data_IF_349130422513
#
_entry.id   IF_349130422513
#
_cell.length_a   1.000
_cell.length_b   1.000
_cell.length_c   1.000
_cell.angle_alpha   90.00
_cell.angle_beta   90.00
_cell.angle_gamma   90.00
#
_symmetry.space_group_name_H-M   'P 1'
#
loop_
_entity.id
_entity.type
_entity.pdbx_description
1 polymer ?
#
# COMPACT_ATOMS: atom_id res chain seq x y z
N UNK A 1 9.10 25.93 -17.05
CA UNK A 1 8.52 24.78 -17.06
C UNK A 1 6.93 24.80 -18.63
N UNK A 2 7.05 24.36 -19.61
CA UNK A 2 5.48 24.87 -20.20
C UNK A 2 5.66 23.44 -20.49
N UNK A 3 4.22 23.14 -19.62
CA UNK A 3 4.00 21.50 -19.96
C UNK A 3 3.04 21.61 -21.61
N UNK A 4 3.17 21.18 -22.42
CA UNK A 4 3.23 21.26 -24.02
C UNK A 4 1.06 20.49 -23.69
N UNK A 5 0.78 20.15 -22.64
CA UNK A 5 -0.68 20.19 -22.03
C UNK A 5 -0.75 19.59 -20.96
N UNK A 6 -2.51 20.05 -20.32
CA UNK A 6 -2.82 19.77 -19.16
C UNK A 6 -2.76 18.43 -18.60
N UNK A 7 -2.71 16.92 -19.92
CA UNK A 7 -2.76 15.63 -19.67
C UNK A 7 -1.50 14.97 -19.67
N UNK A 8 -0.58 16.28 -20.77
CA UNK A 8 0.82 15.59 -19.72
C UNK A 8 1.44 16.03 -19.01
N UNK A 9 0.60 17.32 -18.08
CA UNK A 9 1.44 17.46 -16.51
C UNK A 9 0.45 16.69 -15.91
N UNK A 10 -0.52 15.80 -16.24
CA UNK A 10 -1.06 15.30 -15.34
C UNK A 10 -0.53 13.52 -15.29
N UNK A 11 -0.03 13.03 -15.94
CA UNK A 11 0.51 12.10 -16.95
C UNK A 11 2.04 12.30 -15.68
N UNK A 12 2.43 13.21 -15.62
CA UNK A 12 4.12 13.27 -15.15
C UNK A 12 3.98 13.51 -13.74
N UNK A 13 2.55 14.04 -13.62
CA UNK A 13 2.50 14.17 -11.52
C UNK A 13 2.38 12.35 -11.09
N UNK A 14 1.51 11.93 -12.24
CA UNK A 14 1.06 10.24 -11.81
C UNK A 14 2.36 9.45 -11.95
N UNK A 15 3.46 9.69 -12.90
CA UNK A 15 4.96 9.21 -12.84
C UNK A 15 5.89 9.48 -11.51
N UNK A 16 5.60 10.98 -11.34
CA UNK A 16 6.33 11.28 -9.97
C UNK A 16 5.89 10.61 -8.61
N UNK A 17 4.48 10.62 -8.50
CA UNK A 17 4.07 10.11 -6.95
C UNK A 17 4.37 8.69 -6.89
N UNK A 18 4.14 7.82 -8.14
CA UNK A 18 4.41 6.59 -8.30
C UNK A 18 5.64 6.38 -7.77
N UNK A 19 6.58 6.76 -8.40
CA UNK A 19 8.22 6.46 -8.44
C UNK A 19 8.30 7.04 -6.86
N UNK A 20 8.03 8.16 -6.25
CA UNK A 20 8.26 8.37 -5.13
C UNK A 20 7.80 7.31 -3.95
N UNK A 21 6.34 6.70 -4.05
CA UNK A 21 5.91 5.64 -3.84
C UNK A 21 6.87 4.42 -3.68
N UNK A 22 6.89 3.78 -5.05
CA UNK A 22 7.97 2.75 -5.31
C UNK A 22 9.81 3.05 -4.47
N UNK A 23 10.43 3.61 -4.77
CA UNK A 23 11.42 4.49 -4.27
C UNK A 23 11.21 4.08 -2.67
N UNK A 24 10.10 4.45 -2.03
CA UNK A 24 10.24 4.50 -0.36
C UNK A 24 10.00 3.08 0.21
N UNK A 25 9.09 2.71 -1.12
CA UNK A 25 8.45 1.06 -0.50
C UNK A 25 9.59 0.35 -0.60
N UNK A 26 10.74 0.55 -1.65
CA UNK A 26 12.14 -0.75 -1.67
C UNK A 26 12.85 0.26 -0.54
N UNK A 27 12.84 1.47 0.35
CA UNK A 27 13.86 1.12 1.28
C UNK A 27 13.27 0.84 2.62
N UNK A 28 12.12 0.91 2.90
CA UNK A 28 11.62 0.17 3.97
C UNK A 28 11.24 -1.35 3.71
N UNK A 29 11.30 -1.99 2.51
CA UNK A 29 11.43 -3.58 2.75
C UNK A 29 12.94 -4.10 2.86
N UNK A 30 14.14 -3.47 2.11
CA UNK A 30 15.55 -3.15 2.35
C UNK A 30 15.92 -2.85 3.97
N UNK A 31 15.25 -2.58 4.56
CA UNK A 31 15.39 -2.32 5.97
C UNK A 31 14.75 -4.03 6.97
N UNK A 32 13.82 -4.53 6.42
CA UNK A 32 13.27 -5.63 7.47
C UNK A 32 14.14 -6.89 7.28
N UNK A 33 14.71 -6.89 5.65
CA UNK A 33 16.02 -8.12 5.48
C UNK A 33 15.23 -9.05 4.80
N UNK A 34 15.00 -10.17 5.24
CA UNK A 34 14.84 -11.66 4.72
C UNK A 34 13.32 -11.91 5.65
N UNK A 35 13.04 -11.31 6.83
CA UNK A 35 11.84 -11.65 8.05
C UNK A 35 10.68 -11.37 7.15
N UNK A 36 9.66 -12.25 6.56
CA UNK A 36 8.54 -11.89 6.16
C UNK A 36 7.45 -10.76 7.19
N UNK A 37 7.47 -11.28 8.81
CA UNK A 37 6.65 -10.29 9.70
C UNK A 37 7.30 -9.05 9.43
N UNK A 38 8.87 -8.57 10.09
CA UNK A 38 9.34 -7.62 9.44
C UNK A 38 8.76 -6.92 8.36
N UNK A 39 9.10 -7.77 6.92
CA UNK A 39 8.30 -7.52 5.70
C UNK A 39 7.40 -6.33 5.95
N UNK A 40 6.22 -7.12 5.78
CA UNK A 40 4.77 -6.76 5.75
C UNK A 40 4.38 -5.36 7.01
N UNK A 41 5.15 -5.57 7.98
CA UNK A 41 5.51 -4.46 9.24
C UNK A 41 5.70 -3.19 8.54
N UNK A 42 6.97 -3.58 7.91
CA UNK A 42 7.62 -1.97 7.20
C UNK A 42 6.83 -1.47 5.43
N UNK A 43 5.57 -2.47 5.07
CA UNK A 43 4.65 -2.06 4.79
C UNK A 43 4.27 -0.73 5.03
N UNK A 44 3.23 -1.50 6.18
CA UNK A 44 2.17 -0.75 6.57
C UNK A 44 3.31 0.60 7.29
N UNK A 45 3.88 0.98 7.67
CA UNK A 45 5.06 1.80 7.85
C UNK A 45 5.56 2.88 6.67
N UNK A 46 5.54 1.93 5.58
CA UNK A 46 5.78 3.01 4.16
C UNK A 46 4.24 3.57 4.19
N UNK A 47 3.46 2.51 4.01
CA UNK A 47 1.80 3.28 3.66
C UNK A 47 1.17 4.30 4.50
N UNK A 48 1.30 4.25 5.71
CA UNK A 48 1.09 5.40 6.42
C UNK A 48 2.06 6.45 7.20
N UNK A 49 3.11 6.27 6.22
CA UNK A 49 3.83 7.20 6.81
C UNK A 49 3.75 8.81 6.53
N UNK A 50 4.22 9.80 7.29
CA UNK A 50 4.33 11.06 6.51
C UNK A 50 4.32 11.85 5.54
N UNK A 51 5.47 10.82 5.21
CA UNK A 51 6.21 11.16 3.45
C UNK A 51 4.67 10.53 2.88
N UNK A 52 4.29 9.53 2.31
CA UNK A 52 3.51 8.97 1.56
C UNK A 52 1.70 9.27 1.84
N UNK A 53 1.66 9.03 3.28
CA UNK A 53 0.12 9.12 3.60
C UNK A 53 -0.16 10.40 4.04
N UNK A 54 -0.17 11.78 3.27
CA UNK A 54 -1.11 12.65 3.17
C UNK A 54 -2.05 12.97 2.66
N UNK A 55 -3.20 14.11 3.06
CA UNK A 55 -4.47 14.48 2.79
C UNK A 55 -4.17 14.33 1.13
N UNK A 56 -3.52 15.36 0.41
CA UNK A 56 -3.09 16.04 -0.48
C UNK A 56 -2.61 14.45 -1.77
N UNK A 57 -1.62 13.61 -1.27
CA UNK A 57 -1.60 12.47 -1.67
C UNK A 57 -2.41 11.84 -2.35
N UNK A 58 -2.88 11.30 -1.14
CA UNK A 58 -4.62 10.23 -1.17
C UNK A 58 -5.36 10.68 -2.02
N UNK A 59 -5.43 12.31 -1.84
CA UNK A 59 -6.56 12.93 -2.77
C UNK A 59 -5.95 12.44 -4.15
N UNK A 60 -4.40 12.92 -4.23
CA UNK A 60 -4.15 13.03 -6.21
C UNK A 60 -4.63 11.33 -6.65
N UNK A 61 -4.09 10.28 -5.81
CA UNK A 61 -3.94 9.25 -6.13
C UNK A 61 -5.74 8.18 -6.23
N UNK A 62 -6.83 9.10 -5.62
CA UNK A 62 -8.16 9.04 -5.29
C UNK A 62 -8.83 9.76 -7.19
N UNK A 63 -8.23 10.64 -7.29
CA UNK A 63 -8.56 11.39 -8.47
C UNK A 63 -8.39 10.90 -9.76
N UNK A 64 -6.67 10.20 -9.58
CA UNK A 64 -6.14 9.21 -10.88
C UNK A 64 -6.91 7.76 -11.05
N UNK A 65 -7.39 7.28 -10.21
CA UNK A 65 -7.95 6.34 -9.82
C UNK A 65 -9.96 6.24 -10.58
N UNK A 66 -10.17 7.32 -10.63
CA UNK A 66 -11.39 7.32 -10.97
C UNK A 66 -11.45 7.86 -12.38
N UNK A 67 -10.37 8.43 -13.00
CA UNK A 67 -10.17 8.57 -14.50
C UNK A 67 -9.26 6.86 -14.66
N UNK A 68 -9.22 6.12 -14.36
CA UNK A 68 -8.94 5.26 -15.04
C UNK A 68 -9.26 4.35 -15.79
N UNK A 69 -10.63 4.41 -15.80
CA UNK A 69 -11.66 3.86 -16.57
C UNK A 69 -11.29 4.46 -17.99
N UNK A 70 -11.18 5.62 -18.26
CA UNK A 70 -11.46 6.48 -19.80
C UNK A 70 -10.34 6.75 -19.49
N UNK A 71 -9.45 6.81 -19.25
CA UNK A 71 -7.68 7.15 -19.84
C UNK A 71 -6.58 5.78 -19.44
N UNK A 72 -6.34 4.61 -20.42
CA UNK A 72 -5.86 3.96 -20.75
C UNK A 72 -3.88 4.26 -20.18
N UNK A 73 -3.70 5.13 -20.95
CA UNK A 73 -2.55 5.86 -19.88
C UNK A 73 -1.94 5.66 -18.74
N UNK A 74 -3.10 6.44 -17.83
CA UNK A 74 -2.94 5.86 -16.49
C UNK A 74 -3.06 4.74 -15.93
N UNK A 75 -3.57 4.02 -16.51
CA UNK A 75 -3.87 2.48 -16.04
C UNK A 75 -2.20 2.20 -16.69
N UNK A 76 -1.43 2.05 -17.29
CA UNK A 76 -0.30 1.48 -17.38
C UNK A 76 1.01 1.86 -16.69
N UNK A 77 0.80 3.17 -16.89
CA UNK A 77 1.84 3.98 -15.26
C UNK A 77 1.12 3.24 -14.07
N UNK A 78 0.33 3.06 -13.07
CA UNK A 78 0.04 2.51 -12.09
C UNK A 78 0.17 0.45 -12.30
N UNK A 79 -0.21 0.55 -13.16
CA UNK A 79 0.28 -0.74 -13.49
C UNK A 79 1.59 -1.95 -13.17
N UNK A 80 2.56 -1.58 -13.75
CA UNK A 80 3.58 -1.92 -13.02
C UNK A 80 3.83 -1.82 -11.87
N UNK A 81 3.69 -0.90 -10.89
CA UNK A 81 3.71 -0.36 -9.63
C UNK A 81 2.66 -1.14 -8.59
N UNK A 82 1.55 -1.38 -9.43
CA UNK A 82 0.28 -2.51 -8.79
C UNK A 82 0.83 -4.13 -8.65
N UNK A 83 1.31 -4.31 -9.49
CA UNK A 83 2.01 -5.78 -9.91
C UNK A 83 3.39 -6.11 -9.53
N UNK A 84 3.97 -4.98 -8.94
CA UNK A 84 5.30 -5.50 -8.23
C UNK A 84 4.88 -5.28 -6.86
N UNK A 85 4.27 -4.70 -5.91
CA UNK A 85 3.08 -4.75 -5.34
C UNK A 85 2.62 -5.68 -4.73
N UNK A 86 1.88 -6.12 -5.77
CA UNK A 86 1.12 -7.37 -5.05
C UNK A 86 1.96 -9.01 -5.09
N UNK A 87 2.85 -8.88 -5.99
CA UNK A 87 4.24 -9.93 -6.14
C UNK A 87 4.13 -10.10 -4.81
N UNK A 88 4.75 -8.44 -4.15
CA UNK A 88 5.93 -8.70 -3.07
C UNK A 88 4.75 -9.27 -2.14
N UNK A 89 3.71 -8.59 -1.65
CA UNK A 89 2.78 -9.02 -0.97
C UNK A 89 1.84 -10.41 -1.14
N UNK A 90 1.92 -10.77 -2.25
CA UNK A 90 1.83 -12.56 -1.89
C UNK A 90 3.05 -13.07 -1.50
N UNK A 91 4.22 -12.71 -1.48
CA UNK A 91 5.72 -13.66 -1.90
C UNK A 91 5.18 -13.39 0.04
N UNK A 92 5.39 -12.58 0.65
CA UNK A 92 5.51 -11.94 2.21
C UNK A 92 3.71 -13.24 2.77
N UNK A 93 3.08 -13.11 2.48
CA UNK A 93 2.02 -14.05 2.80
C UNK A 93 2.16 -15.51 2.33
N UNK A 94 2.90 -15.87 1.38
CA UNK A 94 3.00 -17.10 1.45
C UNK A 94 4.05 -17.75 2.62
N UNK A 95 5.38 -17.08 2.86
CA UNK A 95 5.78 -17.12 3.67
C UNK A 95 5.43 -17.28 5.49
N UNK A 96 4.74 -16.12 5.46
CA UNK A 96 3.36 -16.31 7.00
C UNK A 96 2.82 -17.55 6.68
N UNK A 97 1.85 -17.66 5.28
CA UNK A 97 1.13 -18.89 5.93
C UNK A 97 1.89 -20.19 6.14
N UNK A 98 3.23 -19.80 5.80
CA UNK A 98 4.35 -21.86 6.15
C UNK A 98 4.72 -21.59 6.81
N UNK A 99 4.92 -20.46 7.68
CA UNK A 99 5.11 -20.37 9.58
C UNK A 99 4.12 -20.41 10.12
N UNK A 100 3.13 -19.93 10.04
CA UNK A 100 1.63 -20.26 10.92
C UNK A 100 1.31 -21.70 10.33
N UNK A 101 1.77 -22.59 9.18
CA UNK A 101 0.87 -23.59 9.14
C UNK A 101 -0.39 -23.78 8.91
N UNK A 102 -0.85 -22.77 8.29
CA UNK A 102 -2.50 -22.91 7.75
C UNK A 102 -2.72 -22.54 6.35
N UNK A 103 -3.74 -23.29 5.83
CA UNK A 103 -4.42 -23.05 4.30
C UNK A 103 -5.18 -21.66 3.72
N UNK A 104 -4.69 -20.66 3.72
CA UNK A 104 -4.82 -19.77 4.03
C UNK A 104 -4.56 -19.23 2.09
N UNK A 105 -5.44 -18.59 1.40
CA UNK A 105 -4.96 -18.06 0.37
C UNK A 105 -4.29 -16.74 0.05
N UNK A 106 -3.07 -17.15 -0.40
CA UNK A 106 -1.91 -15.72 -0.53
C UNK A 106 -2.64 -14.63 -1.02
N UNK A 107 -2.92 -15.27 -2.67
CA UNK A 107 -3.69 -14.23 -3.53
C UNK A 107 -4.84 -13.50 -2.52
N UNK A 108 -5.88 -13.84 -1.94
CA UNK A 108 -7.10 -13.26 -0.97
C UNK A 108 -6.31 -12.71 0.07
N UNK A 109 -5.52 -13.16 0.68
CA UNK A 109 -4.92 -12.43 1.78
C UNK A 109 -4.35 -10.92 1.22
N UNK A 110 -3.91 -11.04 0.00
CA UNK A 110 -3.02 -9.82 -0.42
C UNK A 110 -3.90 -8.83 -1.19
N UNK A 111 -5.10 -9.33 -1.62
CA UNK A 111 -6.35 -8.49 -2.15
C UNK A 111 -6.69 -7.60 -0.80
N UNK A 112 -7.00 -8.77 0.09
CA UNK A 112 -7.91 -8.00 1.41
C UNK A 112 -6.83 -7.07 2.02
N UNK A 113 -5.58 -7.23 2.01
CA UNK A 113 -4.66 -6.38 2.77
C UNK A 113 -4.61 -5.36 1.90
N UNK A 114 -4.38 -5.40 0.57
CA UNK A 114 -4.63 -3.95 -0.10
C UNK A 114 -5.44 -2.99 -0.27
N UNK A 115 -6.55 -4.02 -0.23
CA UNK A 115 -8.36 -3.20 0.26
C UNK A 115 -8.20 -2.63 1.26
N UNK A 116 -7.80 -3.19 2.61
CA UNK A 116 -7.78 -2.23 3.88
C UNK A 116 -7.19 -1.14 4.15
N UNK A 117 -5.68 -1.21 3.14
CA UNK A 117 -5.20 -0.16 3.32
C UNK A 117 -5.37 0.98 2.40
N UNK A 118 -6.11 0.42 1.24
CA UNK A 118 -7.01 1.81 0.67
C UNK A 118 -7.82 2.27 1.03
N UNK A 119 -8.97 1.42 1.78
CA UNK A 119 -10.14 2.05 2.84
C UNK A 119 -9.61 2.75 3.51
N UNK A 120 -8.55 2.74 4.73
CA UNK A 120 -8.40 2.94 4.93
C UNK A 120 -7.47 4.65 4.69
N UNK A 121 -7.12 4.68 3.86
CA UNK A 121 -6.49 5.97 3.07
C UNK A 121 -7.66 6.83 2.73
N UNK A 122 -8.78 6.40 2.40
CA UNK A 122 -10.03 7.16 1.81
C UNK A 122 -10.63 7.41 2.78
N UNK A 123 -10.76 6.87 4.49
CA UNK A 123 -11.25 7.33 5.74
C UNK A 123 -10.53 8.01 6.12
N UNK A 124 -9.32 8.57 6.13
CA UNK A 124 -8.63 9.49 6.75
C UNK A 124 -8.42 10.53 5.47
N UNK A 125 -9.27 10.70 4.23
CA UNK A 125 -9.52 11.66 3.51
C UNK A 125 -10.78 12.57 4.07
N UNK A 126 -11.55 11.67 4.22
CA UNK A 126 -13.04 11.52 4.42
C UNK A 126 -13.37 12.19 6.05
N UNK A 127 -12.40 11.45 6.97
CA UNK A 127 -12.83 11.49 8.71
C UNK A 127 -11.32 11.71 8.93
N UNK A 128 -10.65 12.91 8.91
CA UNK A 128 -9.30 12.70 9.28
C UNK A 128 -9.01 13.47 10.57
N UNK A 129 -10.25 13.41 11.92
CA UNK A 129 -10.63 13.63 12.98
C UNK A 129 -10.87 12.30 13.93
N UNK A 130 -11.03 11.20 12.77
CA UNK A 130 -11.36 9.80 13.04
C UNK A 130 -10.32 8.82 13.07
N UNK A 131 -9.62 8.85 12.13
CA UNK A 131 -8.80 7.77 11.31
C UNK A 131 -7.01 8.67 11.01
N UNK A 132 -6.43 8.42 11.98
CA UNK A 132 -5.16 9.20 12.47
C UNK A 132 -4.11 7.61 11.71
N UNK A 133 -3.04 8.16 11.23
CA UNK A 133 -1.85 7.00 11.15
C UNK A 133 -1.56 6.07 11.83
N UNK A 134 -1.49 6.42 12.68
CA UNK A 134 -0.82 5.63 14.09
C UNK A 134 -2.32 4.89 14.12
N UNK A 135 -3.50 5.05 14.22
CA UNK A 135 -4.34 4.38 14.39
C UNK A 135 -5.04 3.45 13.23
N UNK A 136 -4.43 3.43 11.59
CA UNK A 136 -4.50 2.91 11.07
C UNK A 136 -3.70 1.75 10.76
N UNK A 137 -2.62 2.25 11.35
CA UNK A 137 -1.32 1.07 11.61
C UNK A 137 -2.21 -0.22 12.15
N UNK A 138 -2.63 0.63 13.77
CA UNK A 138 -2.98 -0.48 14.64
C UNK A 138 -3.55 -1.32 13.78
N UNK A 139 -5.11 -0.76 13.08
CA UNK A 139 -6.08 -1.70 12.48
C UNK A 139 -5.13 -2.69 11.53
N UNK A 140 -4.50 -2.50 10.63
CA UNK A 140 -3.51 -3.37 9.97
C UNK A 140 -2.41 -4.72 10.69
N UNK A 141 -2.49 -4.17 11.54
CA UNK A 141 -1.63 -4.92 12.93
C UNK A 141 -2.62 -6.08 13.62
N UNK A 142 -3.94 -5.37 13.87
CA UNK A 142 -5.29 -6.21 14.38
C UNK A 142 -5.53 -7.25 13.39
N UNK A 143 -5.54 -6.70 11.91
CA UNK A 143 -5.97 -7.74 10.89
C UNK A 143 -5.15 -8.96 10.71
N UNK A 144 -3.48 -8.64 10.89
CA UNK A 144 -2.39 -9.49 10.55
C UNK A 144 -2.33 -10.71 11.84
N UNK A 145 -2.91 -10.51 13.02
CA UNK A 145 -3.30 -11.11 14.40
C UNK A 145 -4.25 -11.71 14.28
N UNK A 146 -5.39 -11.59 13.36
CA UNK A 146 -6.60 -12.51 13.13
C UNK A 146 -5.88 -13.70 12.66
N UNK A 147 -5.06 -13.64 11.80
CA UNK A 147 -4.69 -14.30 10.13
C UNK A 147 -3.56 -15.22 10.81
N UNK A 148 -2.56 -14.49 11.49
CA UNK A 148 -1.64 -14.60 11.70
C UNK A 148 -0.93 -14.63 13.57
N UNK A 149 -1.83 -15.52 14.28
CA UNK A 149 -1.48 -14.88 15.63
C UNK A 149 -0.54 -15.54 16.64
N UNK A 150 0.17 -16.56 15.96
CA UNK A 150 1.35 -16.97 15.98
C UNK A 150 2.80 -15.94 15.87
N UNK A 151 2.52 -15.12 15.20
CA UNK A 151 3.82 -14.46 14.49
C UNK A 151 3.45 -13.49 14.65
N UNK A 152 1.93 -12.99 15.31
CA UNK A 152 2.01 -11.51 15.68
C UNK A 152 1.63 -11.33 17.04
N UNK A 153 1.54 -12.57 17.79
CA UNK A 153 1.39 -12.70 19.70
C UNK A 153 2.22 -11.36 20.29
N UNK A 154 1.61 -10.70 20.77
CA UNK A 154 2.68 -9.38 21.53
C UNK A 154 2.55 -8.37 21.21
N UNK A 155 2.48 -8.47 19.54
CA UNK A 155 2.58 -6.95 19.11
C UNK A 155 1.81 -5.94 19.15
N UNK A 156 2.44 -4.84 19.45
CA UNK A 156 1.25 -3.55 20.10
C UNK A 156 1.11 -2.17 18.40
#
# INVERSE_FOLDING_TARGET
FHFKSKELLLIETLKFISNEYLTSFDKYLKKAGDDPKLKIINMIENDFSSKICTPEKISVWFTFFSEIKFKPAYRQICRERDLYYQNVTENIFSELIKIEKNNLSKKSLSIAFQSLIMGLWLNQLDEPSKFSRSESKKICIDYLKTHFPKQFKGYS
#
